data_IF_080826856419
#
_entry.id   IF_080826856419
#
_cell.length_a   1.000
_cell.length_b   1.000
_cell.length_c   1.000
_cell.angle_alpha   90.00
_cell.angle_beta   90.00
_cell.angle_gamma   90.00
#
_symmetry.space_group_name_H-M   'P 1'
#
loop_
_entity.id
_entity.type
_entity.pdbx_description
1 polymer ?
#
# COMPACT_ATOMS: atom_id res chain seq x y z
N UNK A 1 -9.82 18.04 -23.10
CA UNK A 1 -8.68 18.78 -22.59
C UNK A 1 -8.31 20.21 -22.42
N UNK A 2 -8.39 20.54 -21.32
CA UNK A 2 -8.09 21.50 -20.42
C UNK A 2 -6.60 22.27 -21.07
N UNK A 3 -6.67 23.00 -22.47
CA UNK A 3 -5.97 23.62 -23.04
C UNK A 3 -4.87 24.15 -21.97
N UNK A 4 -3.44 23.73 -22.46
CA UNK A 4 -2.70 24.71 -21.19
C UNK A 4 -1.80 24.14 -19.71
N UNK A 5 -2.53 23.04 -19.53
CA UNK A 5 -2.90 22.45 -18.00
C UNK A 5 -1.16 21.38 -18.14
N UNK A 6 -0.96 20.96 -19.50
CA UNK A 6 -0.13 19.52 -19.32
C UNK A 6 0.64 20.23 -20.90
N UNK A 7 1.97 20.70 -20.39
CA UNK A 7 2.53 20.87 -21.56
C UNK A 7 3.71 19.41 -21.72
N UNK A 8 3.40 19.17 -23.06
CA UNK A 8 4.88 17.97 -23.56
C UNK A 8 6.71 18.41 -23.63
N UNK A 9 7.31 17.93 -23.02
CA UNK A 9 8.52 18.29 -23.20
C UNK A 9 9.08 17.55 -24.40
N UNK A 10 10.27 18.26 -24.90
CA UNK A 10 11.02 17.87 -26.18
C UNK A 10 12.07 16.80 -25.79
N UNK A 11 11.56 15.64 -25.27
CA UNK A 11 12.20 14.20 -25.11
C UNK A 11 12.26 12.77 -25.45
N UNK A 12 13.15 12.23 -25.76
CA UNK A 12 12.95 10.83 -26.20
C UNK A 12 11.92 10.05 -26.30
N UNK A 13 10.99 10.27 -24.83
CA UNK A 13 10.22 9.49 -23.91
C UNK A 13 8.96 10.61 -23.77
N UNK A 14 8.31 10.44 -23.59
CA UNK A 14 6.55 11.18 -22.96
C UNK A 14 7.28 11.78 -21.84
N UNK A 15 7.03 12.94 -21.58
CA UNK A 15 7.19 13.57 -20.30
C UNK A 15 6.49 14.92 -20.36
N UNK A 16 5.44 14.95 -19.84
CA UNK A 16 4.95 16.55 -19.55
C UNK A 16 5.28 17.20 -17.68
N UNK A 17 5.20 18.42 -18.17
CA UNK A 17 5.42 19.53 -17.53
C UNK A 17 4.16 19.97 -17.24
N UNK A 18 3.80 19.83 -15.95
CA UNK A 18 2.34 20.76 -15.03
C UNK A 18 2.08 21.90 -14.94
N UNK A 19 1.15 22.77 -15.50
CA UNK A 19 1.18 24.29 -14.70
C UNK A 19 0.22 23.75 -13.84
N UNK A 20 0.80 23.90 -12.89
CA UNK A 20 0.39 23.50 -11.16
C UNK A 20 0.29 24.66 -11.02
N UNK A 21 1.35 25.65 -10.57
CA UNK A 21 1.76 26.87 -9.97
C UNK A 21 0.71 27.84 -10.28
N UNK A 22 0.06 28.06 -11.18
CA UNK A 22 -1.35 28.92 -11.92
C UNK A 22 -2.42 28.39 -11.89
N UNK A 23 -2.48 26.80 -11.49
CA UNK A 23 -3.81 26.38 -11.78
C UNK A 23 -4.47 26.80 -10.28
N UNK A 24 -5.81 27.09 -11.00
CA UNK A 24 -6.72 27.36 -9.58
C UNK A 24 -7.34 26.10 -9.17
N UNK A 25 -7.99 26.03 -8.10
CA UNK A 25 -8.47 24.71 -7.12
C UNK A 25 -9.47 24.10 -8.34
N UNK A 26 -10.34 24.46 -8.59
CA UNK A 26 -10.52 23.42 -10.15
C UNK A 26 -9.98 22.62 -11.44
N UNK A 27 -8.86 23.32 -11.79
CA UNK A 27 -7.56 22.74 -12.66
C UNK A 27 -7.13 21.76 -11.21
N UNK A 28 -7.01 22.06 -10.47
CA UNK A 28 -5.87 21.33 -9.16
C UNK A 28 -7.10 19.79 -9.43
N UNK A 29 -7.83 20.04 -8.97
CA UNK A 29 -8.65 18.64 -8.88
C UNK A 29 -9.09 18.19 -10.73
N UNK A 30 -8.60 18.48 -11.45
CA UNK A 30 -8.90 18.16 -13.09
C UNK A 30 -7.41 17.14 -13.13
N UNK A 31 -6.63 17.90 -12.80
CA UNK A 31 -5.00 17.32 -13.08
C UNK A 31 -4.77 16.11 -11.31
N UNK A 32 -5.82 16.20 -10.55
CA UNK A 32 -5.43 15.36 -9.72
C UNK A 32 -6.24 13.83 -10.15
N UNK A 33 -7.44 14.39 -11.25
CA UNK A 33 -8.29 13.48 -11.34
C UNK A 33 -7.75 12.79 -12.99
N UNK A 34 -7.21 13.20 -13.92
CA UNK A 34 -6.63 12.81 -15.33
C UNK A 34 -6.08 12.27 -14.81
N UNK A 35 -4.22 12.52 -13.96
CA UNK A 35 -3.40 11.67 -13.62
C UNK A 35 -4.01 10.56 -12.92
N UNK A 36 -4.69 10.05 -12.34
CA UNK A 36 -5.20 9.51 -11.15
C UNK A 36 -4.20 9.73 -10.11
N UNK A 37 -3.66 10.70 -9.71
CA UNK A 37 -2.89 10.78 -8.07
C UNK A 37 -3.29 10.28 -7.05
N UNK A 38 -4.98 10.27 -6.90
CA UNK A 38 -5.59 10.27 -5.83
C UNK A 38 -5.47 11.05 -4.41
N UNK A 39 -5.06 12.27 -4.93
CA UNK A 39 -4.97 13.47 -4.33
C UNK A 39 -6.16 14.28 -4.03
N UNK A 40 -6.73 14.81 -2.80
CA UNK A 40 -7.82 15.13 -2.54
C UNK A 40 -7.42 16.75 -2.51
N UNK A 41 -8.11 17.86 -2.35
CA UNK A 41 -7.74 19.22 -2.85
C UNK A 41 -6.97 19.92 -1.77
N UNK A 42 -7.06 19.88 -0.71
CA UNK A 42 -5.93 20.07 0.06
C UNK A 42 -4.92 19.68 -0.26
N UNK A 43 -4.15 18.21 -0.18
CA UNK A 43 -3.32 17.66 -0.57
C UNK A 43 -2.46 18.48 -2.18
N UNK A 44 -3.06 18.33 -2.99
CA UNK A 44 -2.92 19.19 -4.33
C UNK A 44 -2.46 21.03 -3.91
N UNK A 45 -3.47 21.65 -3.11
CA UNK A 45 -2.87 22.63 -2.70
C UNK A 45 -1.61 22.85 -1.96
N UNK A 46 -1.16 21.96 -1.05
CA UNK A 46 -0.23 21.96 -0.45
C UNK A 46 1.40 21.36 -1.55
N UNK A 47 1.13 20.57 -2.25
CA UNK A 47 2.03 20.35 -3.30
C UNK A 47 2.20 21.67 -4.05
N UNK A 48 0.87 22.20 -4.98
CA UNK A 48 1.16 23.66 -5.24
C UNK A 48 1.56 24.45 -4.92
N UNK A 49 1.77 24.45 -3.29
CA UNK A 49 2.39 25.38 -2.42
C UNK A 49 4.16 25.31 -2.60
N UNK A 50 3.89 23.80 -2.16
CA UNK A 50 6.14 23.49 -2.63
C UNK A 50 6.64 23.95 -3.75
N UNK A 51 5.64 23.50 -4.83
CA UNK A 51 6.23 24.10 -6.37
C UNK A 51 6.47 25.58 -6.72
N UNK A 52 5.36 26.24 -6.39
CA UNK A 52 5.64 27.70 -6.03
C UNK A 52 6.62 28.10 -4.92
N UNK A 53 7.03 27.44 -4.18
CA UNK A 53 7.94 27.60 -3.62
C UNK A 53 9.55 27.66 -3.90
N UNK A 54 9.65 26.40 -5.20
CA UNK A 54 10.48 26.13 -5.74
C UNK A 54 11.11 26.80 -6.81
N UNK A 55 9.63 27.81 -7.29
CA UNK A 55 9.78 28.48 -8.48
C UNK A 55 9.51 27.55 -10.00
N UNK A 56 9.22 26.37 -9.96
CA UNK A 56 9.03 25.90 -11.05
C UNK A 56 7.97 24.79 -11.22
N UNK A 57 8.13 24.49 -12.22
CA UNK A 57 5.92 23.35 -12.54
C UNK A 57 6.47 21.99 -12.24
N UNK A 58 5.97 20.91 -11.50
CA UNK A 58 6.65 19.56 -11.56
C UNK A 58 6.23 19.31 -12.88
N UNK A 59 7.17 18.19 -13.31
CA UNK A 59 6.71 16.90 -14.08
C UNK A 59 5.59 16.10 -13.50
N UNK A 60 5.25 15.02 -14.42
CA UNK A 60 3.69 14.16 -14.48
C UNK A 60 4.49 13.07 -13.08
N UNK A 61 6.15 12.69 -13.51
CA UNK A 61 6.56 11.25 -12.84
C UNK A 61 6.67 12.10 -11.36
N UNK A 62 7.03 13.66 -11.04
CA UNK A 62 6.97 13.92 -9.73
C UNK A 62 5.65 13.91 -8.82
N UNK A 63 4.67 14.54 -9.84
CA UNK A 63 3.21 14.25 -9.27
C UNK A 63 2.54 13.05 -8.78
N UNK A 64 2.96 12.07 -9.73
CA UNK A 64 3.26 9.95 -9.45
C UNK A 64 3.50 9.89 -8.14
N UNK A 65 5.02 10.07 -8.11
CA UNK A 65 5.64 9.74 -7.14
C UNK A 65 4.96 10.30 -5.43
N UNK A 66 4.65 11.72 -5.91
CA UNK A 66 3.87 12.21 -4.42
C UNK A 66 2.62 11.49 -4.29
N UNK A 67 1.80 11.54 -5.42
CA UNK A 67 0.51 10.26 -5.34
C UNK A 67 0.65 9.13 -4.92
N UNK A 68 1.32 8.46 -5.17
CA UNK A 68 1.63 7.37 -4.73
C UNK A 68 2.52 7.20 -3.03
N UNK A 69 3.60 8.29 -2.84
CA UNK A 69 4.03 7.86 -1.59
C UNK A 69 3.02 8.54 -0.03
N UNK A 70 2.14 9.33 -0.63
CA UNK A 70 0.76 9.92 -0.01
C UNK A 70 -0.24 9.15 -0.07
N UNK A 71 -0.27 8.11 -0.99
CA UNK A 71 -1.87 7.15 -0.33
C UNK A 71 -1.98 6.49 0.64
N UNK A 72 -3.07 6.31 0.87
CA UNK A 72 -3.45 5.85 2.27
C UNK A 72 -2.54 4.65 2.03
N UNK A 73 -2.63 3.91 1.19
CA UNK A 73 -1.87 2.85 1.99
C UNK A 73 -0.35 2.32 2.04
N UNK A 74 0.25 3.68 1.52
CA UNK A 74 1.63 4.04 1.93
C UNK A 74 1.84 4.75 2.96
N UNK A 75 1.22 5.93 3.46
CA UNK A 75 1.60 7.17 4.41
C UNK A 75 0.52 6.24 5.43
N UNK A 76 -0.19 5.30 5.58
CA UNK A 76 -1.29 4.85 6.88
C UNK A 76 -1.95 6.15 7.71
N UNK A 77 -2.75 7.62 6.60
CA UNK A 77 -2.93 7.90 6.80
C UNK A 77 -3.67 8.31 8.26
N UNK A 78 -4.88 7.11 7.95
CA UNK A 78 -6.04 6.75 8.97
C UNK A 78 -5.52 6.29 10.52
N UNK A 79 -4.34 5.86 10.21
CA UNK A 79 -3.61 5.00 11.45
C UNK A 79 -2.56 6.29 12.57
N UNK A 80 -2.53 7.12 11.39
CA UNK A 80 -1.47 8.23 12.11
C UNK A 80 -2.59 9.22 12.46
N UNK A 81 -3.54 9.17 12.02
CA UNK A 81 -4.35 10.59 12.28
C UNK A 81 -5.20 10.72 13.19
N UNK A 82 -6.03 11.70 13.64
CA UNK A 82 -6.45 12.23 15.03
C UNK A 82 -7.76 11.36 14.64
N UNK A 83 -8.50 10.57 15.72
CA UNK A 83 -9.79 9.99 15.66
C UNK A 83 -10.65 10.33 16.58
N UNK A 84 -12.13 11.03 16.12
CA UNK A 84 -13.03 11.51 17.39
C UNK A 84 -13.77 10.51 17.33
N UNK A 85 -14.06 9.53 18.11
CA UNK A 85 -15.01 8.60 18.37
C UNK A 85 -16.03 8.83 19.65
N UNK A 86 -17.32 8.62 20.03
CA UNK A 86 -18.20 8.89 21.03
C UNK A 86 -17.48 9.70 21.88
N UNK A 87 -17.18 10.73 21.65
CA UNK A 87 -16.64 12.02 22.91
C UNK A 87 -15.09 11.61 22.85
N UNK A 88 -14.67 10.64 22.58
CA UNK A 88 -13.42 10.50 22.88
C UNK A 88 -12.10 11.04 21.36
N UNK A 89 -11.26 11.45 22.04
CA UNK A 89 -10.35 11.70 20.85
C UNK A 89 -8.92 10.07 20.90
N UNK A 90 -8.69 10.19 19.73
CA UNK A 90 -7.44 8.89 19.83
C UNK A 90 -6.40 9.31 18.69
N UNK A 91 -5.28 10.02 19.52
CA UNK A 91 -4.21 10.46 18.51
C UNK A 91 -3.49 9.07 17.82
N UNK A 92 -3.73 8.74 16.93
CA UNK A 92 -3.37 7.78 15.67
C UNK A 92 -3.50 6.23 16.82
N UNK A 93 -4.15 5.80 15.90
CA UNK A 93 -4.66 4.12 16.22
C UNK A 93 -2.60 3.31 16.24
N UNK A 94 -2.39 3.76 15.52
CA UNK A 94 -0.67 2.92 15.59
C UNK A 94 -0.33 3.28 16.77
N UNK A 95 -0.24 4.34 17.19
CA UNK A 95 0.86 4.47 18.70
C UNK A 95 -0.20 3.88 19.45
N UNK A 96 -1.28 4.51 20.13
CA UNK A 96 -2.47 4.41 21.09
C UNK A 96 -2.53 2.94 21.21
N UNK A 97 -2.45 2.25 20.56
CA UNK A 97 -3.09 0.87 20.70
C UNK A 97 -2.09 -0.52 20.47
N UNK A 98 -1.01 -0.04 19.46
CA UNK A 98 -0.37 -0.76 19.55
C UNK A 98 0.95 -0.49 19.49
N UNK A 99 2.17 0.54 19.59
CA UNK A 99 3.48 0.95 20.09
C UNK A 99 3.24 0.80 21.72
N UNK A 100 2.03 1.49 21.56
CA UNK A 100 2.35 1.74 23.69
C UNK A 100 2.28 0.81 24.30
N UNK A 101 1.41 -0.55 23.79
CA UNK A 101 0.95 -1.87 24.45
C UNK A 101 2.45 -2.54 24.25
N UNK A 102 3.32 -2.52 23.07
CA UNK A 102 4.54 -3.26 22.90
C UNK A 102 5.33 -2.47 23.99
N UNK A 103 5.18 -0.90 24.13
CA UNK A 103 6.73 -0.25 25.06
C UNK A 103 5.75 -0.32 26.47
N UNK A 104 4.79 -0.55 26.81
CA UNK A 104 5.09 -0.67 28.17
C UNK A 104 4.67 -2.17 28.72
N UNK A 105 4.96 -3.43 27.67
CA UNK A 105 5.39 -4.60 28.11
C UNK A 105 6.36 -4.57 27.90
N UNK A 106 7.60 -3.87 27.41
CA UNK A 106 8.69 -4.07 26.62
C UNK A 106 9.76 -5.18 27.06
N UNK A 107 9.34 -6.24 26.08
CA UNK A 107 9.38 -7.45 26.38
C UNK A 107 11.19 -7.29 25.53
N UNK A 108 12.09 -8.23 26.20
CA UNK A 108 13.41 -8.19 26.07
C UNK A 108 13.88 -9.18 24.94
N UNK A 109 13.21 -9.76 24.49
CA UNK A 109 13.02 -10.75 23.03
C UNK A 109 12.84 -9.73 21.87
N UNK A 110 12.13 -8.68 21.63
CA UNK A 110 11.74 -8.15 20.90
C UNK A 110 12.94 -7.28 20.82
N UNK A 111 14.01 -7.23 19.28
CA UNK A 111 14.84 -7.06 18.92
C UNK A 111 14.58 -5.67 17.79
N UNK A 112 13.81 -5.90 17.02
CA UNK A 112 13.45 -5.03 16.07
C UNK A 112 11.66 -4.75 15.97
N UNK A 113 11.32 -3.96 16.41
CA UNK A 113 9.91 -3.80 16.28
C UNK A 113 9.70 -2.34 15.67
N UNK A 114 8.99 -1.68 14.46
CA UNK A 114 8.48 -0.67 14.06
C UNK A 114 9.12 -0.08 13.47
N UNK A 115 10.53 -0.96 13.29
CA UNK A 115 11.45 0.10 12.83
C UNK A 115 12.08 -0.44 11.39
N UNK A 116 11.33 -1.10 10.56
CA UNK A 116 12.24 -2.18 9.49
C UNK A 116 11.11 -2.61 8.71
N UNK A 117 10.97 -3.66 7.94
CA UNK A 117 10.04 -4.56 6.91
C UNK A 117 9.65 -5.34 7.32
N UNK A 118 9.87 -5.92 8.69
CA UNK A 118 9.68 -6.63 9.47
C UNK A 118 9.66 -6.60 11.19
N UNK A 119 9.09 -7.70 11.77
CA UNK A 119 9.49 -7.53 13.41
C UNK A 119 10.63 -8.62 13.77
N UNK A 120 10.99 -8.41 14.51
CA UNK A 120 12.56 -9.55 14.72
C UNK A 120 12.69 -9.46 16.51
N UNK A 121 12.40 -11.00 16.55
CA UNK A 121 12.38 -11.52 17.83
C UNK A 121 13.82 -12.50 18.04
N UNK A 122 14.13 -12.30 19.16
CA UNK A 122 15.23 -12.81 19.96
C UNK A 122 14.95 -14.64 20.08
N UNK A 123 14.99 -15.69 19.68
CA UNK A 123 14.63 -16.77 20.11
C UNK A 123 15.47 -17.64 20.86
N UNK A 124 16.98 -17.62 19.83
CA UNK A 124 17.69 -18.29 21.16
C UNK A 124 19.20 -17.36 21.59
N UNK A 125 19.96 -18.12 21.76
CA UNK A 125 21.52 -17.41 21.86
C UNK A 125 21.76 -16.50 20.45
N UNK A 126 22.02 -17.58 19.49
CA UNK A 126 22.34 -17.78 17.90
C UNK A 126 21.64 -16.74 17.08
N UNK A 127 20.09 -17.43 17.48
CA UNK A 127 18.76 -16.84 16.57
C UNK A 127 17.84 -16.09 16.72
N UNK A 128 17.73 -15.47 15.83
CA UNK A 128 16.47 -14.44 15.86
C UNK A 128 14.99 -15.29 14.45
N UNK A 129 14.12 -14.26 15.03
CA UNK A 129 13.04 -15.11 14.19
C UNK A 129 12.25 -13.56 13.51
N UNK A 130 12.54 -13.47 12.42
CA UNK A 130 11.69 -12.50 11.50
C UNK A 130 10.23 -12.99 11.06
N UNK A 131 9.66 -12.04 11.24
CA UNK A 131 8.04 -11.78 11.09
C UNK A 131 7.78 -10.82 10.49
N UNK A 132 6.81 -11.03 9.29
CA UNK A 132 5.91 -10.16 8.65
C UNK A 132 4.44 -10.67 7.55
N UNK A 133 3.71 -9.83 8.13
CA UNK A 133 2.30 -10.25 7.42
C UNK A 133 1.61 -9.16 6.15
N UNK A 134 1.42 -9.61 5.51
CA UNK A 134 1.03 -8.69 4.04
C UNK A 134 -0.37 -9.11 4.02
N UNK A 135 -1.24 -7.66 2.99
CA UNK A 135 -2.37 -8.52 2.70
C UNK A 135 -2.03 -8.09 0.93
N UNK A 136 -2.88 -8.49 0.00
CA UNK A 136 -2.83 -8.57 -1.53
C UNK A 136 -4.14 -8.40 -1.73
N UNK A 137 -5.23 -7.43 -1.24
CA UNK A 137 -6.45 -8.20 -1.12
C UNK A 137 -7.19 -7.48 -2.47
N UNK A 138 -7.13 -5.96 -3.02
CA UNK A 138 -7.67 -5.53 -4.35
C UNK A 138 -7.25 -6.33 -5.58
N UNK A 139 -5.71 -6.16 -5.62
CA UNK A 139 -5.43 -7.19 -7.01
C UNK A 139 -5.73 -8.43 -6.86
N UNK A 140 -6.07 -9.43 -6.22
CA UNK A 140 -6.51 -10.41 -5.43
C UNK A 140 -8.14 -10.83 -6.22
N UNK A 141 -8.95 -9.64 -6.02
CA UNK A 141 -9.94 -9.47 -6.17
C UNK A 141 -10.21 -9.43 -7.78
N UNK A 142 -9.09 -8.78 -8.31
CA UNK A 142 -9.43 -8.30 -9.96
C UNK A 142 -8.92 -9.74 -11.17
N UNK A 143 -7.70 -10.10 -10.58
CA UNK A 143 -6.90 -11.30 -11.04
C UNK A 143 -5.88 -11.94 -9.53
N UNK A 144 -6.59 -13.03 -9.46
CA UNK A 144 -6.73 -13.52 -8.33
C UNK A 144 -5.25 -14.42 -8.21
N UNK A 145 -4.94 -15.11 -9.44
CA UNK A 145 -3.29 -15.84 -9.13
C UNK A 145 -2.08 -14.73 -9.69
N UNK A 146 -2.09 -13.65 -10.26
CA UNK A 146 -0.87 -13.24 -10.13
C UNK A 146 -0.88 -12.37 -8.61
N UNK A 147 -1.96 -11.96 -8.41
CA UNK A 147 -2.78 -11.03 -7.05
C UNK A 147 -2.17 -11.66 -6.03
N UNK A 148 -2.03 -12.97 -5.69
CA UNK A 148 -2.19 -13.66 -4.89
C UNK A 148 -0.37 -13.97 -4.60
N UNK A 149 -0.12 -14.51 -5.97
CA UNK A 149 1.31 -14.63 -6.20
C UNK A 149 2.17 -13.64 -6.24
N UNK A 150 2.38 -12.35 -6.58
CA UNK A 150 2.86 -10.97 -6.01
C UNK A 150 2.63 -10.70 -4.48
N UNK A 151 1.50 -11.40 -3.46
CA UNK A 151 1.23 -10.93 -2.12
C UNK A 151 2.64 -12.10 -1.49
N UNK A 152 2.46 -13.13 -1.83
CA UNK A 152 3.25 -13.95 -1.51
C UNK A 152 5.19 -13.67 -1.82
N UNK A 153 5.51 -13.53 -3.04
CA UNK A 153 6.54 -12.96 -3.28
C UNK A 153 6.97 -11.54 -2.50
N UNK A 154 5.49 -10.28 -2.39
CA UNK A 154 6.16 -9.21 -1.40
C UNK A 154 6.38 -9.40 -0.17
N UNK A 155 5.84 -10.57 0.82
CA UNK A 155 5.89 -10.78 2.30
C UNK A 155 7.75 -11.42 2.53
N UNK A 156 7.54 -12.53 1.13
CA UNK A 156 9.71 -13.25 1.25
C UNK A 156 10.33 -11.98 1.08
N UNK A 157 10.06 -10.73 0.29
CA UNK A 157 11.16 -9.59 0.15
C UNK A 157 11.59 -8.86 1.23
N UNK A 158 10.35 -9.11 2.13
CA UNK A 158 10.52 -8.56 3.62
C UNK A 158 11.02 -8.79 4.34
N UNK A 159 11.24 -10.11 4.58
CA UNK A 159 11.79 -10.84 5.66
C UNK A 159 13.18 -11.24 4.87
N UNK A 160 13.72 -10.91 3.32
CA UNK A 160 15.02 -10.90 2.79
C UNK A 160 15.46 -9.32 3.07
N UNK A 161 14.80 -8.25 3.13
CA UNK A 161 14.97 -7.08 2.98
C UNK A 161 15.73 -7.04 4.58
N UNK A 162 15.48 -7.86 5.49
CA UNK A 162 16.12 -7.26 7.27
C UNK A 162 17.30 -8.03 6.85
N UNK A 163 17.89 -9.09 6.02
CA UNK A 163 18.80 -9.87 5.96
C UNK A 163 18.37 -11.36 6.43
N UNK A 164 16.85 -11.26 6.69
CA UNK A 164 16.48 -13.26 7.07
C UNK A 164 16.44 -14.20 6.28
N UNK A 165 16.83 -15.38 6.28
CA UNK A 165 16.02 -16.73 5.84
C UNK A 165 14.90 -16.67 5.52
N UNK A 166 14.19 -16.40 4.54
CA UNK A 166 12.77 -17.04 4.91
C UNK A 166 12.72 -18.62 4.83
N UNK A 167 11.99 -18.78 6.00
CA UNK A 167 12.06 -20.60 6.28
C UNK A 167 10.31 -21.35 6.12
N UNK A 168 9.52 -20.68 6.46
CA UNK A 168 8.15 -20.86 5.99
C UNK A 168 7.28 -19.64 5.49
N UNK A 169 5.96 -19.90 5.32
CA UNK A 169 5.05 -19.02 4.88
C UNK A 169 3.46 -19.30 5.53
N UNK A 170 2.62 -18.31 5.70
CA UNK A 170 1.61 -19.25 6.66
C UNK A 170 0.23 -18.00 5.65
N UNK A 171 -0.98 -18.62 5.08
CA UNK A 171 -2.13 -17.37 4.64
C UNK A 171 -3.24 -17.47 5.65
N UNK A 172 -3.65 -16.75 5.64
CA UNK A 172 -5.15 -16.30 6.15
C UNK A 172 -6.13 -16.00 5.19
N UNK A 173 -6.75 -16.69 5.08
CA UNK A 173 -7.55 -16.39 3.43
C UNK A 173 -9.45 -16.34 3.96
N UNK A 174 -9.94 -15.13 3.31
CA UNK A 174 -11.41 -14.70 3.73
C UNK A 174 -11.72 -14.76 2.52
N UNK A 175 -13.15 -15.50 1.99
CA UNK A 175 -13.75 -15.22 0.82
C UNK A 175 -15.11 -15.54 1.19
N UNK A 176 -16.02 -14.96 -0.11
CA UNK A 176 -17.37 -14.95 0.39
C UNK A 176 -17.77 -16.69 0.10
N UNK A 177 -19.50 -16.84 0.80
CA UNK A 177 -19.44 -18.29 0.07
C UNK A 177 -19.24 -18.86 -1.06
N UNK A 178 -18.50 -19.97 -0.97
CA UNK A 178 -18.00 -20.71 -2.00
C UNK A 178 -19.20 -21.08 -3.37
N UNK A 179 -20.18 -21.16 -2.32
CA UNK A 179 -21.97 -21.87 -3.20
C UNK A 179 -22.72 -20.70 -3.51
N UNK A 180 -21.96 -19.55 -3.28
CA UNK A 180 -23.30 -17.97 -3.46
C UNK A 180 -23.62 -18.52 -4.66
N UNK A 181 -25.22 -17.98 -5.28
CA UNK A 181 -25.93 -17.89 -6.29
C UNK A 181 -25.48 -17.04 -7.45
N UNK A 182 -24.74 -17.69 -8.44
CA UNK A 182 -24.22 -16.48 -9.57
C UNK A 182 -25.15 -14.89 -9.83
N UNK A 183 -26.56 -15.70 -9.96
CA UNK A 183 -27.70 -14.59 -10.30
C UNK A 183 -27.48 -13.27 -9.44
N UNK A 184 -27.34 -13.69 -7.86
CA UNK A 184 -27.09 -12.53 -6.68
C UNK A 184 -26.02 -11.92 -6.72
N UNK A 185 -24.20 -12.21 -7.52
CA UNK A 185 -23.47 -11.52 -7.91
C UNK A 185 -23.78 -9.97 -7.94
N UNK A 186 -23.00 -9.12 -7.41
CA UNK A 186 -23.02 -8.08 -7.72
C UNK A 186 -22.24 -7.71 -9.23
N UNK A 187 -22.57 -6.98 -9.85
CA UNK A 187 -21.82 -6.49 -11.63
C UNK A 187 -20.81 -6.50 -11.40
N UNK A 188 -19.58 -6.55 -11.59
CA UNK A 188 -18.30 -6.21 -11.79
C UNK A 188 -17.35 -7.18 -10.66
N UNK A 189 -18.48 -7.84 -9.98
CA UNK A 189 -17.64 -8.81 -8.47
C UNK A 189 -17.66 -10.44 -9.16
N UNK A 190 -16.17 -10.53 -9.18
CA UNK A 190 -15.62 -12.43 -9.66
C UNK A 190 -16.35 -13.34 -8.41
N UNK A 191 -17.01 -14.21 -9.02
CA UNK A 191 -17.30 -15.43 -8.25
C UNK A 191 -16.62 -15.60 -6.86
N UNK A 192 -17.01 -15.27 -5.63
CA UNK A 192 -15.80 -16.22 -4.36
C UNK A 192 -14.80 -17.51 -4.73
N UNK A 193 -15.79 -18.63 -5.35
CA UNK A 193 -15.19 -19.59 -6.04
C UNK A 193 -14.14 -19.78 -6.43
N UNK A 194 -14.10 -18.55 -7.60
CA UNK A 194 -12.81 -18.17 -8.50
C UNK A 194 -11.81 -17.57 -8.23
N UNK A 195 -12.10 -16.54 -7.11
CA UNK A 195 -11.23 -15.62 -6.55
C UNK A 195 -10.61 -17.30 -5.71
N UNK A 196 -11.38 -17.69 -4.87
CA UNK A 196 -10.42 -18.91 -3.94
C UNK A 196 -9.44 -20.00 -4.98
N UNK A 197 -9.91 -20.31 -6.05
CA UNK A 197 -9.18 -21.45 -6.56
C UNK A 197 -7.96 -20.85 -7.58
N UNK A 198 -8.21 -19.34 -8.06
CA UNK A 198 -6.84 -18.93 -8.21
C UNK A 198 -5.87 -18.46 -7.08
N UNK A 199 -6.25 -17.47 -6.00
CA UNK A 199 -5.43 -17.31 -4.98
C UNK A 199 -4.56 -18.67 -4.16
N UNK A 200 -4.89 -19.84 -3.83
CA UNK A 200 -5.02 -20.67 -3.55
C UNK A 200 -4.08 -21.36 -4.92
N UNK A 201 -3.81 -21.40 -5.90
CA UNK A 201 -3.21 -21.85 -6.55
C UNK A 201 -1.80 -20.98 -7.21
N UNK A 202 -2.03 -19.46 -7.01
CA UNK A 202 -1.44 -18.46 -6.79
C UNK A 202 -0.31 -18.68 -5.82
N UNK A 203 -0.79 -18.28 -4.49
CA UNK A 203 0.10 -19.07 -3.32
C UNK A 203 1.20 -19.71 -3.78
N UNK A 204 0.48 -21.37 -3.90
CA UNK A 204 1.54 -22.38 -4.19
C UNK A 204 1.90 -22.39 -5.36
N UNK A 205 2.28 -21.62 -6.45
CA UNK A 205 3.10 -21.91 -7.45
C UNK A 205 4.35 -20.46 -6.71
N UNK A 206 3.86 -19.80 -6.01
CA UNK A 206 5.23 -18.52 -5.80
C UNK A 206 6.14 -19.28 -4.85
N UNK A 207 5.09 -20.24 -3.34
CA UNK A 207 6.04 -20.67 -2.77
C UNK A 207 6.64 -22.04 -3.20
N UNK A 208 6.27 -23.04 -4.19
CA UNK A 208 6.70 -23.82 -4.18
C UNK A 208 7.99 -23.72 -5.25
N UNK A 209 8.19 -22.82 -6.08
CA UNK A 209 8.73 -22.31 -6.69
C UNK A 209 10.36 -21.91 -6.50
N UNK A 210 9.85 -21.13 -4.86
CA UNK A 210 11.04 -20.78 -4.00
C UNK A 210 11.39 -21.43 -3.23
N UNK A 211 11.05 -22.71 -3.00
CA UNK A 211 11.15 -23.94 -1.96
C UNK A 211 10.65 -23.43 -0.52
N UNK A 212 9.93 -22.55 -0.40
CA UNK A 212 9.21 -22.53 0.68
C UNK A 212 8.01 -23.01 0.99
N UNK A 213 7.63 -24.08 2.27
CA UNK A 213 6.26 -24.24 2.78
C UNK A 213 5.26 -23.05 3.06
N UNK A 214 4.27 -23.56 2.86
CA UNK A 214 3.03 -22.79 2.97
C UNK A 214 1.97 -23.74 3.46
#
# INVERSE_FOLDING_TARGET
MNVGLYIHKNTPFPLFEINLREASRQQLLVISQELGLGLNLQEMETVQQYFRGKRRNPTDVELQTIGQTWSEHCFHKTFKGIIKFKGKEIDSLFKTYIMKATKEIDPRWCFSVFEDNAGIIRFDKDYGIAVKVETHNHPSAIEPFGGAATGVGGVIRDILGVWADPIACTDVLGFGPLSYPYEKLPQGVKHPRYIYMGVVAGIGHYGNNMGIPT
#
